data_IF_548973260815
#
_entry.id   IF_548973260815
#
_cell.length_a   1.000
_cell.length_b   1.000
_cell.length_c   1.000
_cell.angle_alpha   90.00
_cell.angle_beta   90.00
_cell.angle_gamma   90.00
#
_symmetry.space_group_name_H-M   'P 1'
#
loop_
_entity.id
_entity.type
_entity.pdbx_description
1 polymer ?
#
# COMPACT_ATOMS: atom_id res chain seq x y z
N UNK A 1 9.41 5.50 -12.08
CA UNK A 1 10.14 4.30 -12.41
C UNK A 1 10.20 4.20 -14.31
N UNK A 2 9.24 4.37 -15.35
CA UNK A 2 9.64 4.35 -16.65
C UNK A 2 10.51 5.65 -16.99
N UNK A 3 10.87 6.53 -16.25
CA UNK A 3 11.70 7.43 -16.70
C UNK A 3 13.41 7.19 -15.88
N UNK A 4 13.46 6.60 -15.47
CA UNK A 4 14.89 5.98 -15.14
C UNK A 4 15.05 6.40 -13.82
N UNK A 5 14.03 7.13 -13.35
CA UNK A 5 14.29 7.32 -11.73
C UNK A 5 14.60 6.58 -10.59
N UNK A 6 14.34 5.48 -10.50
CA UNK A 6 14.07 4.23 -9.94
C UNK A 6 14.59 3.12 -10.50
N UNK A 7 15.26 2.26 -9.57
CA UNK A 7 15.82 0.91 -9.84
C UNK A 7 14.81 -0.06 -9.52
N UNK A 8 13.76 0.02 -8.58
CA UNK A 8 12.93 -1.24 -7.44
C UNK A 8 11.74 -0.25 -7.94
N UNK A 9 10.82 -1.04 -7.85
CA UNK A 9 9.15 -1.24 -6.96
C UNK A 9 9.33 -2.12 -6.01
N UNK A 10 8.88 -1.60 -4.85
CA UNK A 10 8.73 -2.82 -3.19
C UNK A 10 7.08 -2.81 -2.90
N UNK A 11 6.44 -3.78 -3.01
CA UNK A 11 4.89 -3.79 -2.81
C UNK A 11 4.88 -4.76 -1.68
N UNK A 12 4.21 -4.26 -0.68
CA UNK A 12 3.64 -4.33 0.76
C UNK A 12 2.33 -4.12 0.97
N UNK A 13 1.57 -4.52 2.22
CA UNK A 13 0.17 -4.63 2.63
C UNK A 13 0.49 -4.95 4.17
N UNK A 14 -0.40 -4.98 4.76
CA UNK A 14 -0.32 -5.33 6.12
C UNK A 14 -1.10 -6.58 6.31
N UNK A 15 -0.80 -7.36 6.75
CA UNK A 15 -1.17 -8.99 7.05
C UNK A 15 -2.21 -8.75 8.11
N UNK A 16 -3.16 -8.11 8.11
CA UNK A 16 -4.28 -8.29 9.16
C UNK A 16 -5.44 -9.02 8.01
N UNK A 17 -5.11 -10.16 8.17
CA UNK A 17 -6.13 -11.04 8.05
C UNK A 17 -7.31 -10.89 8.94
N UNK A 18 -8.87 -10.55 8.32
CA UNK A 18 -9.74 -10.80 9.08
C UNK A 18 -10.16 -12.07 9.76
N UNK A 19 -9.43 -12.28 10.67
CA UNK A 19 -9.44 -13.49 12.20
C UNK A 19 -8.80 -14.97 11.42
N UNK A 20 -8.08 -15.06 10.15
CA UNK A 20 -7.44 -16.19 9.69
C UNK A 20 -6.02 -15.52 9.41
N UNK A 21 -4.57 -16.23 9.99
CA UNK A 21 -3.69 -15.97 10.15
C UNK A 21 -3.46 -16.52 8.39
N UNK A 22 -2.18 -16.31 8.12
CA UNK A 22 -1.75 -16.99 6.75
C UNK A 22 -1.20 -17.92 7.27
N UNK A 23 -1.19 -18.91 8.47
CA UNK A 23 -0.63 -19.60 9.03
C UNK A 23 -0.39 -20.85 8.87
N UNK A 24 -0.89 -21.38 7.85
CA UNK A 24 -1.20 -23.00 7.52
C UNK A 24 -1.26 -23.19 5.47
N UNK A 25 -1.45 -22.12 4.92
CA UNK A 25 -1.28 -22.22 3.28
C UNK A 25 0.28 -23.31 2.81
N UNK A 26 0.32 -23.90 2.27
CA UNK A 26 1.74 -24.14 1.76
C UNK A 26 2.26 -23.30 0.70
N UNK A 27 3.87 -22.99 0.28
CA UNK A 27 4.03 -22.29 -0.38
C UNK A 27 5.43 -21.10 0.25
N UNK A 28 5.63 -20.48 -0.87
CA UNK A 28 6.27 -19.71 -0.37
C UNK A 28 5.94 -18.17 0.58
N UNK A 29 6.65 -16.90 1.05
CA UNK A 29 5.81 -16.19 1.22
C UNK A 29 5.28 -15.02 0.11
N UNK A 30 6.15 -15.52 -1.22
CA UNK A 30 5.73 -14.42 -2.62
C UNK A 30 4.23 -15.20 -2.64
N UNK A 31 4.44 -16.61 -2.81
CA UNK A 31 2.81 -17.53 -3.58
C UNK A 31 1.94 -16.92 -2.30
N UNK A 32 2.33 -16.71 -1.32
CA UNK A 32 1.09 -16.43 -0.34
C UNK A 32 0.60 -15.01 -0.74
N UNK A 33 1.42 -14.09 -1.03
CA UNK A 33 1.28 -12.53 -1.15
C UNK A 33 0.90 -12.49 -2.07
N UNK A 34 0.88 -13.32 -3.23
CA UNK A 34 -0.06 -13.27 -4.81
C UNK A 34 -1.67 -12.43 -4.57
N UNK A 35 -2.68 -13.21 -3.85
CA UNK A 35 -3.61 -12.59 -3.88
C UNK A 35 -3.86 -11.37 -3.76
N UNK A 36 -2.87 -11.22 -2.93
CA UNK A 36 -3.45 -9.62 -2.21
C UNK A 36 -2.90 -8.57 -3.02
N UNK A 37 -1.63 -9.06 -3.61
CA UNK A 37 -0.81 -7.93 -4.07
C UNK A 37 -1.31 -7.37 -6.06
N UNK A 38 -2.18 -9.07 -6.08
CA UNK A 38 -2.68 -9.16 -7.19
C UNK A 38 -3.56 -7.55 -7.84
N UNK A 39 -4.48 -6.83 -7.28
CA UNK A 39 -4.66 -5.43 -7.94
C UNK A 39 -3.80 -4.69 -8.12
N UNK A 40 -2.29 -4.22 -7.05
CA UNK A 40 -1.65 -3.45 -8.01
C UNK A 40 -0.88 -3.76 -8.95
N UNK A 41 -0.64 -5.46 -8.93
CA UNK A 41 -0.01 -5.77 -10.13
C UNK A 41 -0.67 -6.24 -11.38
N UNK A 42 -2.07 -6.08 -11.60
CA UNK A 42 -2.55 -5.36 -12.62
C UNK A 42 -3.04 -3.96 -12.66
N UNK A 43 -2.56 -2.84 -12.04
CA UNK A 43 -2.14 -1.95 -12.66
C UNK A 43 -1.33 -1.50 -12.78
N UNK A 44 -0.08 -2.50 -12.66
CA UNK A 44 1.08 -2.22 -13.21
C UNK A 44 1.81 -2.81 -14.37
N UNK A 45 0.69 -3.84 -14.59
CA UNK A 45 0.22 -4.91 -15.92
C UNK A 45 0.05 -4.05 -16.84
N UNK A 46 -1.32 -3.27 -17.19
CA UNK A 46 -2.18 -2.38 -17.74
C UNK A 46 -1.28 -1.24 -18.37
N UNK A 47 -0.14 -0.58 -16.84
CA UNK A 47 0.56 0.56 -17.43
C UNK A 47 1.77 0.84 -17.95
N UNK A 48 2.53 -0.76 -17.73
CA UNK A 48 3.85 -1.56 -18.24
C UNK A 48 3.74 -1.90 -19.61
N UNK A 49 2.32 -3.17 -20.30
CA UNK A 49 2.44 -4.11 -20.70
C UNK A 49 2.63 -5.16 -19.78
N UNK A 50 1.97 -6.02 -19.78
CA UNK A 50 1.95 -7.54 -18.74
C UNK A 50 3.08 -8.06 -19.30
N UNK A 51 4.01 -8.63 -20.38
CA UNK A 51 5.17 -9.31 -20.46
C UNK A 51 6.38 -8.40 -19.73
N UNK A 52 6.39 -6.90 -19.74
CA UNK A 52 7.50 -6.09 -18.82
C UNK A 52 6.90 -6.35 -17.79
N UNK A 53 5.89 -6.76 -17.31
CA UNK A 53 5.60 -6.54 -15.85
C UNK A 53 6.18 -7.50 -14.86
N UNK A 54 5.97 -8.80 -16.08
CA UNK A 54 6.15 -10.38 -15.94
C UNK A 54 8.00 -10.77 -15.64
N UNK A 55 8.38 -9.61 -16.70
CA UNK A 55 10.03 -9.64 -16.70
C UNK A 55 10.61 -8.51 -15.53
N UNK A 56 9.68 -7.86 -15.22
CA UNK A 56 10.47 -6.92 -14.00
C UNK A 56 10.44 -7.70 -12.92
N UNK A 57 9.31 -8.93 -12.76
CA UNK A 57 9.04 -9.56 -11.28
C UNK A 57 10.13 -10.21 -11.32
N UNK A 58 10.27 -11.04 -12.41
CA UNK A 58 11.41 -12.25 -12.63
C UNK A 58 12.86 -11.89 -12.32
N UNK A 59 13.17 -10.36 -12.91
CA UNK A 59 14.29 -9.72 -12.64
C UNK A 59 14.28 -9.28 -11.03
N UNK A 60 13.64 -9.65 -10.29
CA UNK A 60 13.73 -8.30 -8.59
C UNK A 60 13.30 -7.42 -8.70
N UNK A 61 13.28 -6.39 -9.88
CA UNK A 61 12.55 -4.75 -10.58
C UNK A 61 11.01 -4.89 -9.79
N UNK A 62 10.07 -5.46 -9.58
CA UNK A 62 9.01 -5.52 -8.76
C UNK A 62 9.18 -6.92 -7.65
N UNK A 63 9.35 -6.28 -6.15
CA UNK A 63 9.18 -7.16 -4.87
C UNK A 63 8.03 -7.04 -3.97
N UNK A 64 8.15 -8.21 -3.82
CA UNK A 64 6.85 -8.25 -2.89
C UNK A 64 7.05 -8.85 -1.65
N UNK A 65 7.21 -7.99 -0.57
CA UNK A 65 7.30 -8.02 1.02
C UNK A 65 6.63 -7.88 2.19
N UNK A 66 6.21 -8.64 2.87
CA UNK A 66 5.25 -8.70 3.91
C UNK A 66 5.66 -7.39 5.01
N UNK A 67 5.13 -7.06 5.54
CA UNK A 67 5.22 -5.61 6.21
C UNK A 67 6.63 -6.04 6.83
N UNK A 68 6.06 -7.18 8.21
CA UNK A 68 7.02 -7.86 8.99
C UNK A 68 8.50 -7.90 8.25
N UNK A 69 8.59 -8.35 7.28
CA UNK A 69 10.07 -8.70 6.70
C UNK A 69 10.75 -7.38 6.45
N UNK A 70 10.01 -6.24 6.11
CA UNK A 70 10.96 -4.85 5.67
C UNK A 70 11.69 -4.05 6.86
N UNK A 71 11.53 -4.82 8.14
CA UNK A 71 12.31 -4.16 9.10
C UNK A 71 13.99 -5.16 8.76
N UNK A 72 15.38 -4.09 8.77
CA UNK A 72 16.63 -4.28 9.17
C UNK A 72 16.82 -3.93 7.21
N UNK A 73 15.48 -3.76 6.64
CA UNK A 73 16.51 -3.42 5.06
C UNK A 73 16.28 -2.19 4.73
N UNK A 74 16.94 -1.41 4.41
CA UNK A 74 16.58 0.23 3.83
C UNK A 74 17.14 0.11 2.03
N UNK A 75 16.27 0.73 1.42
CA UNK A 75 15.39 0.55 0.28
C UNK A 75 16.28 1.92 -0.52
N UNK A 76 17.13 2.33 -1.72
CA UNK A 76 17.66 3.04 -2.16
C UNK A 76 16.66 3.09 -3.98
N UNK A 77 17.05 4.47 -4.00
CA UNK A 77 16.41 4.09 -5.32
C UNK A 77 15.09 3.61 -5.89
N UNK A 78 14.25 3.08 -5.10
CA UNK A 78 12.96 2.73 -5.20
C UNK A 78 11.80 2.88 -4.83
N UNK A 79 10.64 2.77 -5.25
CA UNK A 79 9.54 3.19 -4.73
C UNK A 79 8.80 2.13 -3.82
N UNK A 80 8.51 2.46 -2.65
CA UNK A 80 7.76 1.64 -2.09
C UNK A 80 6.08 1.64 -1.77
N UNK A 81 6.00 1.29 -2.10
CA UNK A 81 4.04 0.84 -2.06
C UNK A 81 3.13 0.00 -1.08
N UNK A 82 3.08 1.05 -0.21
CA UNK A 82 2.37 0.04 1.09
C UNK A 82 0.55 0.61 0.98
N UNK A 83 -0.15 -0.52 0.45
CA UNK A 83 -1.84 -0.96 0.68
C UNK A 83 -2.36 -0.61 1.64
N UNK A 84 -3.56 -1.22 1.77
CA UNK A 84 -4.18 -1.20 2.78
C UNK A 84 -4.05 -0.45 4.72
N UNK A 85 -2.70 0.65 4.15
CA UNK A 85 -2.34 1.05 5.65
C UNK A 85 -2.68 1.70 6.53
N UNK A 86 -4.39 1.83 6.60
CA UNK A 86 -5.44 2.12 7.51
C UNK A 86 -4.98 1.16 8.76
N UNK A 87 -4.66 0.09 8.15
CA UNK A 87 -4.66 -1.26 8.95
C UNK A 87 -3.12 -1.92 9.69
N UNK A 88 -2.31 -0.58 9.08
CA UNK A 88 -0.84 -0.20 10.05
C UNK A 88 -0.85 -0.27 11.56
N UNK A 89 -0.22 -0.65 12.32
CA UNK A 89 0.11 -0.05 13.36
C UNK A 89 1.30 1.00 13.17
N UNK A 90 1.25 1.86 14.69
CA UNK A 90 1.73 2.99 15.05
C UNK A 90 3.35 2.73 14.20
N UNK A 91 3.51 1.49 14.95
CA UNK A 91 4.69 0.84 14.74
C UNK A 91 5.42 0.06 13.61
N UNK A 92 4.33 -0.31 12.52
CA UNK A 92 4.65 -0.52 11.45
C UNK A 92 4.71 0.20 10.57
N UNK A 93 3.80 1.68 10.59
CA UNK A 93 4.40 2.93 9.42
C UNK A 93 5.57 3.22 10.12
N UNK A 94 6.06 3.44 11.28
CA UNK A 94 7.58 3.76 11.82
C UNK A 94 8.45 2.97 10.89
N UNK A 95 8.21 1.71 11.26
CA UNK A 95 8.99 0.54 10.66
C UNK A 95 9.62 0.67 9.43
N UNK A 96 8.50 0.69 8.61
CA UNK A 96 8.49 1.03 6.60
C UNK A 96 8.92 2.87 6.43
N UNK A 97 8.43 3.61 7.26
CA UNK A 97 8.96 4.94 6.78
C UNK A 97 10.56 5.25 7.09
N UNK A 98 11.13 4.04 8.67
CA UNK A 98 12.33 4.43 8.71
C UNK A 98 13.14 3.84 7.69
N UNK A 99 12.76 2.91 6.74
CA UNK A 99 13.32 2.06 5.43
C UNK A 99 13.96 2.84 4.72
N UNK A 100 13.18 3.84 4.22
CA UNK A 100 13.33 5.04 2.92
C UNK A 100 15.01 5.32 2.98
N UNK A 101 15.87 5.52 2.10
CA UNK A 101 16.91 5.66 1.80
C UNK A 101 17.04 6.36 0.49
N UNK A 102 18.44 7.05 0.29
CA UNK A 102 18.14 7.82 -0.84
C UNK A 102 17.24 7.49 -2.35
N UNK A 103 16.85 8.36 -2.86
CA UNK A 103 16.48 8.41 -3.77
C UNK A 103 15.00 7.63 -3.58
N UNK A 104 14.79 7.15 -2.90
CA UNK A 104 13.53 6.27 -2.35
C UNK A 104 12.53 7.52 -2.16
N UNK A 105 11.36 6.72 -2.92
CA UNK A 105 9.65 7.26 -2.51
C UNK A 105 9.11 6.69 -1.67
N UNK A 106 8.45 7.03 -0.91
CA UNK A 106 7.59 5.95 0.22
C UNK A 106 5.71 6.01 -0.29
N UNK A 107 4.76 5.58 -0.17
CA UNK A 107 3.69 5.68 -1.05
C UNK A 107 2.65 4.96 -0.29
N UNK A 108 2.01 5.94 1.07
CA UNK A 108 1.39 5.17 2.05
C UNK A 108 -0.52 5.18 1.41
N UNK A 109 -1.32 4.25 1.29
CA UNK A 109 -2.30 4.00 0.46
C UNK A 109 -2.86 3.71 1.52
N UNK A 110 -4.66 4.00 1.34
CA UNK A 110 -5.19 3.22 2.71
C UNK A 110 -6.52 4.70 2.80
N UNK A 111 -7.73 3.41 3.17
CA UNK A 111 -9.12 4.20 3.39
C UNK A 111 -9.53 4.34 4.83
N UNK A 112 -9.31 5.10 5.66
CA UNK A 112 -9.21 5.05 7.13
C UNK A 112 -10.74 4.75 7.71
N UNK A 113 -11.82 4.84 6.66
CA UNK A 113 -13.45 4.35 6.78
C UNK A 113 -13.47 2.84 7.03
N UNK A 114 -12.23 1.90 6.12
CA UNK A 114 -12.43 1.16 6.25
C UNK A 114 -11.56 -0.15 6.80
N UNK A 115 -10.93 0.75 7.85
CA UNK A 115 -10.13 -0.01 8.74
C UNK A 115 -10.09 -1.07 9.84
N UNK A 116 -9.97 -2.28 9.70
CA UNK A 116 -10.09 -3.27 10.67
C UNK A 116 -9.68 -2.95 12.39
N UNK A 117 -9.07 -2.12 12.55
CA UNK A 117 -8.52 -1.29 13.60
C UNK A 117 -9.94 -0.27 14.29
N UNK A 118 -9.50 -0.72 15.78
CA UNK A 118 -10.42 0.40 16.19
C UNK A 118 -10.40 2.20 16.41
N UNK A 119 -9.12 2.50 15.98
CA UNK A 119 -8.77 3.73 15.72
C UNK A 119 -7.42 3.44 14.62
N UNK A 120 -7.47 4.16 13.57
CA UNK A 120 -6.32 3.80 12.41
C UNK A 120 -5.28 4.72 12.46
N UNK A 121 -4.52 3.97 13.16
CA UNK A 121 -2.83 4.65 13.69
C UNK A 121 -2.52 5.82 12.00
N UNK A 122 -3.25 5.12 10.79
CA UNK A 122 -3.14 6.18 9.55
C UNK A 122 -3.21 7.39 9.52
N UNK A 123 -3.97 7.99 10.31
CA UNK A 123 -4.92 9.03 10.66
C UNK A 123 -3.76 9.64 11.43
N UNK A 124 -3.69 8.77 12.73
CA UNK A 124 -2.73 9.63 13.92
C UNK A 124 -1.29 10.21 13.09
N UNK A 125 -1.13 9.14 12.18
CA UNK A 125 0.20 9.41 11.18
C UNK A 125 0.29 10.84 10.66
N UNK A 126 -1.21 10.63 10.02
CA UNK A 126 -0.84 12.23 9.02
C UNK A 126 -1.06 13.12 9.92
N UNK A 127 -1.63 13.30 11.06
CA UNK A 127 -2.19 14.26 12.09
C UNK A 127 -0.42 14.70 12.74
N UNK A 128 0.35 13.85 12.91
CA UNK A 128 1.78 14.25 12.95
C UNK A 128 2.77 15.03 12.53
N UNK A 129 2.41 14.45 10.76
CA UNK A 129 3.07 14.91 9.90
C UNK A 129 2.55 16.35 9.57
N UNK A 130 1.63 16.52 9.90
CA UNK A 130 1.17 18.03 9.81
C UNK A 130 1.81 19.06 11.11
N UNK A 131 1.43 18.12 12.16
CA UNK A 131 1.67 18.81 13.82
C UNK A 131 3.44 19.35 13.44
N UNK A 132 4.33 18.43 12.81
CA UNK A 132 5.96 18.35 13.25
C UNK A 132 6.52 19.00 11.49
N UNK A 133 5.93 19.58 10.25
CA UNK A 133 5.61 19.79 9.27
C UNK A 133 6.50 19.47 8.54
N UNK A 134 6.16 17.69 8.85
CA UNK A 134 7.04 16.92 7.64
C UNK A 134 7.01 17.24 6.23
N UNK A 135 7.79 16.95 5.13
CA UNK A 135 7.22 17.39 4.08
C UNK A 135 7.11 16.44 2.81
N UNK A 136 5.98 15.65 3.74
CA UNK A 136 5.23 14.54 3.16
C UNK A 136 3.78 14.88 2.18
N UNK A 137 3.76 15.14 0.93
CA UNK A 137 2.80 15.42 -0.06
C UNK A 137 1.21 14.58 0.74
N UNK A 138 0.14 15.12 1.13
CA UNK A 138 -0.91 14.43 1.16
C UNK A 138 -1.79 14.62 0.54
N UNK A 139 -2.43 13.53 0.03
CA UNK A 139 -3.84 13.84 -1.19
C UNK A 139 -4.89 12.61 -0.48
N UNK A 140 -5.99 13.45 0.03
CA UNK A 140 -7.11 13.49 0.32
C UNK A 140 -8.31 12.89 -1.03
N UNK A 141 -9.13 11.94 -0.75
CA UNK A 141 -9.73 11.38 -1.78
C UNK A 141 -11.43 11.93 -1.84
N UNK A 142 -12.25 12.17 -1.82
CA UNK A 142 -13.72 12.38 -1.81
C UNK A 142 -14.78 11.97 -2.63
N UNK A 143 -15.94 11.50 -2.50
CA UNK A 143 -17.07 11.38 -3.11
C UNK A 143 -17.08 12.03 -4.62
N UNK A 144 -16.66 12.82 -4.86
CA UNK A 144 -16.37 13.25 -6.23
C UNK A 144 -15.35 13.14 -6.64
N UNK A 145 -14.35 12.20 -6.44
CA UNK A 145 -13.64 12.15 -6.65
C UNK A 145 -13.49 10.32 -7.28
N UNK A 146 -14.81 9.68 -7.08
CA UNK A 146 -15.10 8.43 -7.38
C UNK A 146 -15.07 7.82 -9.19
N UNK A 147 -14.61 7.24 -9.81
CA UNK A 147 -14.35 7.07 -11.02
C UNK A 147 -14.89 5.67 -11.02
N UNK A 148 -16.31 5.45 -10.52
CA UNK A 148 -16.84 3.98 -10.51
C UNK A 148 -18.38 4.42 -11.17
N UNK A 149 -19.09 2.75 -11.37
CA UNK A 149 -20.36 3.42 -11.74
C UNK A 149 -21.16 3.71 -11.18
N UNK A 150 -22.49 4.64 -12.18
CA UNK A 150 -23.34 5.60 -11.23
C UNK A 150 -24.20 4.62 -10.00
N UNK A 151 -24.02 3.33 -10.08
CA UNK A 151 -25.00 2.52 -9.25
C UNK A 151 -23.56 2.51 -7.82
N UNK A 152 -22.72 2.42 -8.07
CA UNK A 152 -21.49 2.48 -7.02
C UNK A 152 -21.63 3.18 -6.07
N UNK A 153 -21.38 4.51 -7.24
CA UNK A 153 -20.96 6.08 -6.31
C UNK A 153 -22.20 6.35 -5.59
N UNK A 154 -23.74 6.11 -5.99
CA UNK A 154 -25.02 6.20 -5.42
C UNK A 154 -24.59 5.20 -4.15
N UNK A 155 -24.60 4.55 -4.34
CA UNK A 155 -24.15 3.12 -2.99
C UNK A 155 -23.12 4.00 -1.95
N UNK A 156 -22.12 3.99 -1.99
CA UNK A 156 -21.06 5.28 -1.43
C UNK A 156 -21.54 6.05 -0.79
N UNK A 157 -22.33 7.01 -1.59
CA UNK A 157 -22.83 8.55 -0.68
C UNK A 157 -24.33 7.63 0.22
N UNK A 158 -24.77 6.69 0.30
CA UNK A 158 -25.57 5.96 0.63
C UNK A 158 -25.14 5.42 2.31
N UNK A 159 -24.15 4.52 2.08
CA UNK A 159 -23.57 4.46 3.29
C UNK A 159 -22.90 5.76 3.88
N UNK A 160 -22.13 6.55 3.74
CA UNK A 160 -21.88 7.60 4.04
C UNK A 160 -22.62 8.64 5.10
N UNK A 161 -23.95 8.66 4.30
CA UNK A 161 -24.93 9.31 4.86
C UNK A 161 -25.70 8.55 6.39
N UNK A 162 -25.22 7.24 5.49
CA UNK A 162 -26.11 6.35 6.72
C UNK A 162 -25.22 6.34 7.89
N UNK A 163 -23.52 6.73 7.98
CA UNK A 163 -22.70 6.95 9.17
C UNK A 163 -21.97 4.97 9.03
N UNK A 164 -22.17 4.39 8.13
CA UNK A 164 -22.19 2.91 7.94
C UNK A 164 -20.48 3.27 6.67
#
# INVERSE_FOLDING_TARGET
>A
YLKGEFEKIVLTRSNISTGKSLGHFPGTIEEKMEPWVKPIMNVLSEALGSGRAECMQRAKQIEVQPIETIRGTSFNNSIIIVDEAQNLTIDEIKAVTTRIGDGTKLILMGDPAQSDLKNSDLIKFVDLCHQYRVPAPIVTFSIKDIVRSDIVANLVKMFAKAGI
#
